data_IF_199486720017
#
_entry.id   IF_199486720017
#
_cell.length_a   1.000
_cell.length_b   1.000
_cell.length_c   1.000
_cell.angle_alpha   90.00
_cell.angle_beta   90.00
_cell.angle_gamma   90.00
#
_symmetry.space_group_name_H-M   'P 1'
#
loop_
_entity.id
_entity.type
_entity.pdbx_description
1 polymer ?
#
# COMPACT_ATOMS: atom_id res chain seq x y z
N UNK A 1 2.07 14.11 14.55
CA UNK A 1 0.92 13.13 14.69
C UNK A 1 0.32 12.63 15.31
N UNK A 2 -1.17 13.29 15.59
CA UNK A 2 -2.03 12.56 16.17
C UNK A 2 -2.92 11.41 15.93
N UNK A 3 -3.04 9.96 16.99
CA UNK A 3 -3.05 9.16 16.53
C UNK A 3 -3.94 8.99 17.39
N UNK A 4 -5.44 9.10 16.23
CA UNK A 4 -6.68 9.20 16.99
C UNK A 4 -7.17 7.65 17.32
N UNK A 5 -6.72 7.57 18.53
CA UNK A 5 -7.25 6.54 19.22
C UNK A 5 -8.92 6.52 19.39
N UNK A 6 -9.64 6.70 18.25
CA UNK A 6 -11.46 7.00 19.05
C UNK A 6 -11.29 5.38 19.17
N UNK A 7 -11.92 4.85 20.11
CA UNK A 7 -12.36 3.35 20.63
C UNK A 7 -13.54 3.23 19.60
N UNK A 8 -13.32 2.14 18.67
CA UNK A 8 -14.44 1.60 17.71
C UNK A 8 -15.44 1.33 18.51
N UNK A 9 -16.15 2.14 19.12
CA UNK A 9 -17.60 1.45 19.68
C UNK A 9 -18.71 1.64 18.57
N UNK A 10 -19.24 0.64 18.90
CA UNK A 10 -20.78 -0.38 17.75
C UNK A 10 -21.40 0.40 16.44
N UNK A 11 -20.62 1.96 15.90
CA UNK A 11 -21.19 2.57 14.78
C UNK A 11 -20.58 2.58 13.63
N UNK A 12 -19.80 1.52 13.66
CA UNK A 12 -19.18 1.12 12.37
C UNK A 12 -19.29 -0.45 11.90
N UNK A 13 -20.58 -0.80 13.03
CA UNK A 13 -20.81 -2.00 11.96
C UNK A 13 -21.99 -1.55 11.25
N UNK A 14 -22.03 -0.98 10.38
CA UNK A 14 -23.40 -0.55 9.88
C UNK A 14 -23.67 -1.86 8.88
N UNK A 15 -24.03 -3.29 8.78
CA UNK A 15 -23.71 -4.23 8.05
C UNK A 15 -23.67 -3.86 6.68
N UNK A 16 -22.67 -4.42 5.49
CA UNK A 16 -23.14 -4.33 4.21
C UNK A 16 -23.68 -6.05 3.56
N UNK A 17 -24.40 -5.77 2.98
CA UNK A 17 -24.71 -7.19 2.21
C UNK A 17 -23.91 -7.36 1.18
N UNK A 18 -23.72 -8.73 1.13
CA UNK A 18 -23.31 -9.31 0.25
C UNK A 18 -23.53 -11.02 0.02
N UNK A 19 -23.98 -11.49 -1.25
CA UNK A 19 -24.82 -12.19 -1.32
C UNK A 19 -26.03 -12.56 -0.86
N UNK A 20 -26.58 -11.83 -0.61
CA UNK A 20 -27.95 -11.62 0.48
C UNK A 20 -27.95 -11.91 1.66
N UNK A 21 -26.84 -11.72 2.52
CA UNK A 21 -26.33 -12.03 4.28
C UNK A 21 -26.11 -10.48 4.73
N UNK A 22 -26.93 -10.05 5.67
CA UNK A 22 -26.17 -9.06 6.33
C UNK A 22 -24.87 -9.47 7.15
N UNK A 23 -23.51 -8.78 6.61
CA UNK A 23 -21.78 -9.28 6.83
C UNK A 23 -21.69 -7.84 7.98
N UNK A 24 -21.15 -7.70 8.81
CA UNK A 24 -20.22 -7.06 9.43
C UNK A 24 -19.28 -6.28 8.81
N UNK A 25 -18.15 -5.36 9.55
CA UNK A 25 -17.28 -4.51 9.72
C UNK A 25 -16.74 -4.96 7.94
N UNK A 26 -16.61 -4.22 7.07
CA UNK A 26 -16.03 -4.42 5.80
C UNK A 26 -14.42 -4.80 6.14
N UNK A 27 -13.53 -5.97 6.06
CA UNK A 27 -12.22 -6.40 6.00
C UNK A 27 -11.37 -6.53 4.99
N UNK A 28 -10.31 -6.82 4.93
CA UNK A 28 -9.53 -6.93 3.90
C UNK A 28 -8.07 -8.11 4.39
N UNK A 29 -7.23 -8.63 3.47
CA UNK A 29 -6.16 -9.42 3.60
C UNK A 29 -5.04 -8.70 3.24
N UNK A 30 -4.26 -9.16 4.20
CA UNK A 30 -2.93 -8.51 3.68
C UNK A 30 -2.19 -8.75 2.45
N UNK A 31 -2.56 -9.41 1.45
CA UNK A 31 -2.35 -9.75 0.28
C UNK A 31 -3.29 -9.47 -0.85
N UNK A 32 -4.51 -8.63 -0.31
CA UNK A 32 -5.03 -7.64 -1.13
C UNK A 32 -4.53 -6.83 -1.54
N UNK A 33 -4.74 -5.90 -3.04
CA UNK A 33 -4.34 -5.30 -4.04
C UNK A 33 -4.84 -4.26 -3.20
N UNK A 34 -4.23 -3.03 -3.92
CA UNK A 34 -3.82 -1.62 -3.39
C UNK A 34 -5.22 -0.99 -3.55
N UNK A 35 -4.80 -1.03 -5.03
CA UNK A 35 -6.38 -0.67 -6.19
C UNK A 35 -7.65 -1.29 -5.63
N UNK A 36 -7.71 -2.71 -6.09
CA UNK A 36 -8.82 -3.25 -5.00
C UNK A 36 -9.43 -2.66 -3.88
N UNK A 37 -8.58 -2.32 -2.93
CA UNK A 37 -9.22 -2.17 -1.65
C UNK A 37 -9.31 -0.52 -1.65
N UNK A 38 -8.79 0.10 -1.93
CA UNK A 38 -9.54 1.53 -2.49
C UNK A 38 -10.32 1.49 -3.33
N UNK A 39 -10.67 0.59 -4.60
CA UNK A 39 -11.86 0.99 -5.31
C UNK A 39 -12.91 0.51 -3.71
N UNK A 40 -12.82 -0.74 -3.08
CA UNK A 40 -13.85 -1.19 -2.13
C UNK A 40 -14.11 0.03 -0.99
N UNK A 41 -13.40 0.72 -0.81
CA UNK A 41 -13.03 1.82 0.09
C UNK A 41 -14.35 2.78 -0.19
N UNK A 42 -13.89 3.26 -1.41
CA UNK A 42 -14.24 4.57 -2.35
C UNK A 42 -16.21 4.52 -2.51
N UNK A 43 -16.01 3.24 -2.74
CA UNK A 43 -17.51 2.20 -3.49
C UNK A 43 -18.64 2.65 -1.80
N UNK A 44 -17.66 2.16 -0.83
CA UNK A 44 -18.65 2.08 0.30
C UNK A 44 -18.20 3.43 1.50
N UNK A 45 -17.75 3.95 0.79
CA UNK A 45 -17.30 5.71 1.72
C UNK A 45 -16.85 5.29 2.90
N UNK A 46 -15.71 4.15 2.70
CA UNK A 46 -15.01 3.81 4.22
C UNK A 46 -13.21 4.40 4.13
N UNK A 47 -13.27 5.03 5.39
CA UNK A 47 -11.94 5.93 5.38
C UNK A 47 -11.07 4.30 6.27
N UNK A 48 -11.21 3.16 6.54
CA UNK A 48 -10.21 2.44 7.48
C UNK A 48 -11.21 1.45 6.88
N UNK A 49 -10.31 0.31 6.67
CA UNK A 49 -10.35 -1.08 6.43
C UNK A 49 -9.77 -2.02 7.17
N UNK A 50 -10.16 -2.50 8.03
CA UNK A 50 -9.47 -3.61 9.25
C UNK A 50 -8.85 -4.78 8.26
N UNK A 51 -7.01 -4.96 8.40
CA UNK A 51 -6.96 -6.06 7.69
C UNK A 51 -6.67 -7.39 8.56
N UNK A 52 -6.83 -8.37 8.06
CA UNK A 52 -6.84 -9.69 8.97
C UNK A 52 -6.63 -10.71 8.14
N UNK A 53 -5.63 -11.36 9.18
CA UNK A 53 -4.80 -12.50 9.07
C UNK A 53 -5.45 -13.49 8.07
N UNK A 54 -4.95 -14.06 7.07
CA UNK A 54 -5.62 -15.56 6.24
C UNK A 54 -5.16 -16.56 7.11
N UNK A 55 -6.15 -17.54 8.18
CA UNK A 55 -5.60 -18.53 8.84
C UNK A 55 -5.31 -19.47 8.16
N UNK A 56 -4.14 -19.55 8.45
CA UNK A 56 -3.28 -20.93 8.02
C UNK A 56 -2.85 -21.50 9.21
N UNK A 57 -3.64 -22.67 9.92
CA UNK A 57 -3.08 -23.56 10.89
C UNK A 57 -3.36 -23.02 11.82
N UNK A 58 -3.98 -23.04 12.93
CA UNK A 58 -4.41 -23.37 14.60
C UNK A 58 -5.59 -23.13 15.02
N UNK A 59 -6.21 -24.15 15.06
CA UNK A 59 -7.19 -24.17 17.02
C UNK A 59 -8.27 -23.14 17.01
N UNK A 60 -8.27 -21.97 16.94
CA UNK A 60 -9.48 -21.12 17.04
C UNK A 60 -10.33 -20.59 16.26
N UNK A 61 -11.77 -21.64 16.50
CA UNK A 61 -13.00 -22.16 15.89
C UNK A 61 -13.41 -20.75 15.99
N UNK A 62 -13.31 -19.36 15.35
CA UNK A 62 -14.06 -18.52 15.00
C UNK A 62 -13.82 -17.09 14.94
N UNK A 63 -12.34 -16.93 15.91
CA UNK A 63 -11.93 -15.45 15.79
C UNK A 63 -10.68 -15.33 14.25
N UNK A 64 -11.33 -14.11 13.76
CA UNK A 64 -10.43 -13.70 12.43
C UNK A 64 -9.42 -12.79 13.34
N UNK A 65 -7.61 -12.97 13.24
CA UNK A 65 -6.96 -11.91 13.84
C UNK A 65 -6.86 -10.94 13.20
N UNK A 66 -7.02 -9.93 13.59
CA UNK A 66 -6.94 -8.54 13.46
C UNK A 66 -5.38 -8.60 12.74
N UNK A 67 -4.65 -8.00 12.18
CA UNK A 67 -3.61 -7.67 11.49
C UNK A 67 -2.97 -6.39 11.53
N UNK A 68 -3.90 -5.05 10.94
CA UNK A 68 -3.64 -3.85 11.09
C UNK A 68 -5.01 -3.11 10.41
N UNK A 69 -4.80 -1.88 10.28
CA UNK A 69 -5.96 -0.98 9.23
C UNK A 69 -5.28 -0.20 8.50
N UNK A 70 -5.97 0.31 7.45
CA UNK A 70 -5.79 0.19 6.20
C UNK A 70 -6.09 1.77 6.23
N UNK A 71 -5.30 2.64 5.80
CA UNK A 71 -6.27 3.83 5.78
C UNK A 71 -6.55 4.32 4.32
N UNK A 72 -7.77 4.98 3.84
CA UNK A 72 -7.15 5.19 2.46
C UNK A 72 -6.37 6.79 2.14
N UNK A 73 -6.19 7.34 3.36
CA UNK A 73 -5.45 8.61 2.91
C UNK A 73 -4.08 8.25 2.57
N UNK A 74 -3.35 6.90 3.42
CA UNK A 74 -2.32 6.21 3.73
C UNK A 74 -1.86 5.63 2.24
N UNK A 75 -2.80 5.00 1.62
CA UNK A 75 -2.69 4.31 0.43
C UNK A 75 -1.89 5.22 -0.91
N UNK A 76 -2.78 6.73 -0.99
CA UNK A 76 -2.58 7.63 -1.94
C UNK A 76 -1.35 8.54 -1.30
N UNK A 77 -0.76 8.58 -0.10
CA UNK A 77 0.42 8.69 0.20
C UNK A 77 1.93 7.39 0.05
N UNK A 78 1.03 5.93 0.36
CA UNK A 78 2.18 5.28 -0.34
C UNK A 78 2.72 5.28 -1.69
N UNK A 79 1.42 5.16 -2.32
CA UNK A 79 1.30 5.38 -4.26
C UNK A 79 2.65 6.73 -4.66
N UNK A 80 2.09 7.84 -4.03
CA UNK A 80 2.94 8.71 -4.40
C UNK A 80 4.84 9.00 -3.65
N UNK A 81 4.64 7.40 -2.82
CA UNK A 81 6.15 7.95 -2.14
C UNK A 81 6.75 6.77 -2.80
N UNK A 82 6.31 5.66 -3.21
CA UNK A 82 6.79 4.51 -4.90
C UNK A 82 7.09 5.03 -5.89
N UNK A 83 6.54 6.02 -6.24
CA UNK A 83 6.35 6.68 -7.59
C UNK A 83 7.48 7.75 -7.09
N UNK A 84 7.75 8.11 -6.59
CA UNK A 84 9.11 9.08 -6.06
C UNK A 84 10.44 8.20 -6.06
N UNK A 85 10.17 6.73 -5.38
CA UNK A 85 11.75 6.07 -5.24
C UNK A 85 11.92 5.85 -6.69
N UNK A 86 10.88 5.22 -7.25
CA UNK A 86 10.94 4.81 -8.55
C UNK A 86 11.94 6.11 -9.46
N UNK A 87 11.31 7.17 -9.49
CA UNK A 87 11.94 8.56 -9.88
C UNK A 87 13.58 8.89 -9.82
N UNK A 88 13.91 8.56 -8.27
CA UNK A 88 15.18 8.49 -7.55
C UNK A 88 16.06 7.64 -8.45
N UNK A 89 15.61 6.28 -7.88
CA UNK A 89 16.30 5.18 -8.38
C UNK A 89 16.36 5.56 -10.26
N UNK A 90 15.38 5.85 -10.95
CA UNK A 90 15.89 6.66 -12.59
C UNK A 90 16.57 7.37 -12.66
N UNK A 91 16.54 8.40 -11.88
CA UNK A 91 17.60 9.45 -11.93
C UNK A 91 19.29 9.07 -11.62
N UNK A 92 19.36 8.33 -10.53
CA UNK A 92 20.90 7.79 -10.29
C UNK A 92 21.66 6.78 -11.43
N UNK A 93 20.27 5.70 -11.85
CA UNK A 93 21.13 4.77 -13.29
C UNK A 93 21.09 6.18 -13.78
N UNK A 94 20.49 7.23 -14.37
CA UNK A 94 20.56 7.91 -15.38
C UNK A 94 21.99 9.28 -15.65
N UNK A 95 22.32 9.34 -13.67
CA UNK A 95 23.41 10.27 -13.66
C UNK A 95 24.57 9.39 -14.08
N UNK A 96 24.78 7.84 -13.45
CA UNK A 96 25.67 7.38 -13.81
C UNK A 96 26.26 6.37 -15.13
N UNK A 97 25.52 6.25 -15.94
CA UNK A 97 25.43 6.26 -17.36
C UNK A 97 25.99 7.58 -17.77
N UNK A 98 25.52 8.82 -17.48
CA UNK A 98 26.16 9.94 -18.27
C UNK A 98 27.56 10.07 -17.80
N UNK A 99 28.01 10.35 -16.16
CA UNK A 99 29.05 10.20 -15.96
C UNK A 99 30.43 9.46 -16.66
N UNK A 100 29.93 7.97 -16.59
CA UNK A 100 30.71 6.75 -17.94
C UNK A 100 30.87 7.18 -18.98
N UNK A 101 29.46 8.07 -20.07
CA UNK A 101 30.26 8.15 -20.86
C UNK A 101 30.55 9.23 -21.32
N UNK A 102 30.78 10.82 -20.52
CA UNK A 102 31.70 11.89 -20.43
C UNK A 102 33.18 11.08 -19.96
N UNK A 103 33.48 10.32 -19.44
CA UNK A 103 34.95 9.49 -18.39
C UNK A 103 35.79 8.71 -20.04
N UNK A 104 34.50 7.94 -20.84
CA UNK A 104 34.67 7.08 -21.76
C UNK A 104 35.21 8.13 -23.42
N UNK A 105 34.50 9.41 -23.24
CA UNK A 105 34.62 10.48 -24.65
C UNK A 105 36.06 11.46 -24.49
N UNK A 106 36.53 11.47 -22.70
CA UNK A 106 37.55 11.96 -22.71
C UNK A 106 38.70 11.24 -22.61
N UNK A 107 38.55 10.13 -22.56
CA UNK A 107 39.74 8.69 -22.98
C UNK A 107 40.47 8.65 -24.04
N UNK A 108 39.12 8.59 -24.69
CA UNK A 108 39.11 8.55 -26.26
C UNK A 108 39.90 9.45 -27.20
N UNK A 109 39.73 11.37 -26.73
CA UNK A 109 40.53 12.01 -26.94
C UNK A 109 41.89 12.33 -26.65
N UNK A 110 42.72 11.61 -25.28
CA UNK A 110 44.08 11.25 -25.09
C UNK A 110 44.66 10.40 -25.93
N UNK A 111 43.98 9.54 -26.03
CA UNK A 111 44.43 8.32 -27.19
C UNK A 111 44.95 8.96 -28.72
N UNK A 112 44.40 9.70 -29.37
CA UNK A 112 44.57 10.54 -30.37
C UNK A 112 45.39 11.48 -30.74
N UNK A 113 46.24 12.26 -29.75
CA UNK A 113 47.23 13.34 -29.47
C UNK A 113 48.92 12.49 -29.57
#
# INVERSE_FOLDING_TARGET
MQINTCQISSCFTRGFQHRGVERGILTCFPDTDLTIAKELMEAKGIKQLPVVARCRETINYGKRRLVGLLNYDAIERCLRSCINAILLCKKEYTNDNHMQNENNSSEMKLLTS
#
